data_IF_732497375868
#
_entry.id   IF_732497375868
#
_cell.length_a   1.000
_cell.length_b   1.000
_cell.length_c   1.000
_cell.angle_alpha   90.00
_cell.angle_beta   90.00
_cell.angle_gamma   90.00
#
_symmetry.space_group_name_H-M   'P 1'
#
loop_
_entity.id
_entity.type
_entity.pdbx_description
1 polymer ?
#
# COMPACT_ATOMS: atom_id res chain seq x y z
N UNK A 1 -7.21 -9.47 14.60
CA UNK A 1 -6.46 -9.10 14.22
C UNK A 1 -5.09 -9.74 13.60
N UNK A 2 -4.56 -8.66 12.51
CA UNK A 2 -3.15 -9.40 11.67
C UNK A 2 -1.98 -9.32 12.93
N UNK A 3 -1.54 -10.81 12.94
CA UNK A 3 -0.69 -10.72 13.85
C UNK A 3 0.89 -10.15 12.95
N UNK A 4 2.03 -9.89 13.61
CA UNK A 4 3.12 -8.81 13.03
C UNK A 4 3.82 -10.46 13.07
N UNK A 5 4.88 -10.68 11.78
CA UNK A 5 5.99 -11.80 11.80
C UNK A 5 7.20 -11.13 10.66
N UNK A 6 7.73 -11.78 10.82
CA UNK A 6 8.88 -11.91 9.47
C UNK A 6 8.02 -12.73 8.27
N UNK A 7 7.91 -11.72 6.96
CA UNK A 7 7.49 -12.10 5.70
C UNK A 7 8.89 -12.61 4.59
N UNK A 8 9.10 -13.24 3.85
CA UNK A 8 9.91 -13.63 2.79
C UNK A 8 10.01 -13.13 1.93
N UNK A 9 10.95 -13.25 1.28
CA UNK A 9 10.77 -12.63 -0.28
C UNK A 9 9.86 -13.35 -1.12
N UNK A 10 9.18 -14.13 -1.08
CA UNK A 10 8.84 -14.90 -2.56
C UNK A 10 6.73 -14.47 -1.84
N UNK A 11 6.73 -14.72 -0.45
CA UNK A 11 5.52 -14.44 0.23
C UNK A 11 4.91 -12.71 0.00
N UNK A 12 6.17 -12.03 0.20
CA UNK A 12 6.39 -10.24 -0.27
C UNK A 12 5.98 -10.33 -1.40
N UNK A 13 6.23 -10.69 -2.68
CA UNK A 13 6.18 -10.92 -3.69
C UNK A 13 5.00 -11.16 -4.05
N UNK A 14 4.09 -12.52 -3.61
CA UNK A 14 2.50 -12.91 -3.67
C UNK A 14 1.60 -12.04 -3.11
N UNK A 15 2.30 -11.22 -2.34
CA UNK A 15 1.44 -10.24 -1.22
C UNK A 15 0.98 -8.89 -2.52
N UNK A 16 2.28 -8.87 -3.15
CA UNK A 16 2.31 -7.45 -4.01
C UNK A 16 1.16 -8.00 -4.86
N UNK A 17 2.05 -8.97 -6.22
CA UNK A 17 0.78 -9.32 -7.37
C UNK A 17 -0.53 -9.75 -6.99
N UNK A 18 -0.83 -10.18 -5.62
CA UNK A 18 -2.35 -10.34 -5.02
C UNK A 18 -3.19 -8.93 -5.26
N UNK A 19 -2.48 -8.10 -4.76
CA UNK A 19 -2.82 -6.44 -4.68
C UNK A 19 -2.89 -5.84 -5.79
N UNK A 20 -1.99 -6.11 -6.89
CA UNK A 20 -1.88 -5.51 -7.88
C UNK A 20 -2.88 -6.02 -9.25
N UNK A 21 -3.18 -7.15 -9.01
CA UNK A 21 -4.17 -8.00 -9.48
C UNK A 21 -5.32 -7.37 -9.95
N UNK A 22 -5.43 -6.86 -11.13
CA UNK A 22 -6.76 -5.84 -11.93
C UNK A 22 -7.70 -6.75 -11.07
N UNK A 23 -8.49 -5.35 -10.61
CA UNK A 23 -10.06 -5.76 -9.72
C UNK A 23 -10.09 -6.31 -8.21
N UNK A 24 -8.85 -6.79 -7.72
CA UNK A 24 -8.40 -6.81 -6.56
C UNK A 24 -7.99 -5.69 -5.74
N UNK A 25 -9.11 -5.21 -4.85
CA UNK A 25 -8.46 -4.08 -4.09
C UNK A 25 -8.90 -4.98 -2.49
N UNK A 26 -8.12 -3.87 -1.76
CA UNK A 26 -7.81 -4.12 -0.15
C UNK A 26 -8.76 -5.36 0.39
N UNK A 27 -10.28 -5.19 0.19
CA UNK A 27 -11.07 -5.72 0.64
C UNK A 27 -11.37 -7.24 0.09
N UNK A 28 -11.42 -7.37 -0.99
CA UNK A 28 -11.19 -8.28 -1.80
C UNK A 28 -10.13 -9.32 -1.36
N UNK A 29 -8.78 -8.74 -1.52
CA UNK A 29 -7.54 -9.14 -0.86
C UNK A 29 -7.81 -9.91 0.38
N UNK A 30 -8.18 -9.36 1.63
CA UNK A 30 -8.21 -9.72 2.61
C UNK A 30 -9.31 -10.79 2.53
N UNK A 31 -10.66 -10.96 1.72
CA UNK A 31 -11.24 -12.16 1.91
C UNK A 31 -11.08 -12.91 0.79
N UNK A 32 -9.71 -12.93 -0.18
CA UNK A 32 -9.20 -14.01 -0.59
C UNK A 32 -7.99 -14.58 0.35
N UNK A 33 -6.99 -13.72 1.17
CA UNK A 33 -6.19 -14.76 2.44
C UNK A 33 -7.43 -15.33 2.98
N UNK A 34 -8.31 -14.75 3.50
CA UNK A 34 -8.97 -15.74 4.83
C UNK A 34 -9.83 -16.90 4.12
N UNK A 35 -9.99 -17.02 2.51
CA UNK A 35 -10.61 -17.96 1.95
C UNK A 35 -9.51 -19.10 1.96
N UNK A 36 -8.43 -18.73 0.72
CA UNK A 36 -7.43 -19.26 0.58
C UNK A 36 -5.98 -19.36 1.91
N UNK A 37 -5.89 -20.16 2.75
CA UNK A 37 -4.84 -20.45 3.64
C UNK A 37 -3.82 -19.56 3.73
N UNK A 38 -3.33 -19.57 2.51
CA UNK A 38 -1.62 -18.95 1.94
C UNK A 38 -2.08 -17.83 0.71
N UNK A 39 -1.05 -16.81 0.09
CA UNK A 39 -0.76 -15.93 -0.68
C UNK A 39 -0.80 -16.65 -1.64
N UNK A 40 -0.29 -17.36 -1.78
CA UNK A 40 0.23 -18.35 -3.13
C UNK A 40 -1.48 -18.98 -3.71
N UNK A 41 -1.73 -19.92 -2.88
CA UNK A 41 -3.11 -20.23 -3.02
C UNK A 41 -3.98 -19.55 -3.37
N UNK A 42 -4.08 -18.21 -3.17
CA UNK A 42 -5.20 -17.21 -3.58
C UNK A 42 -4.54 -16.84 -4.53
N UNK A 43 -3.40 -16.66 -5.08
CA UNK A 43 -3.10 -16.52 -6.19
C UNK A 43 -3.60 -17.48 -7.51
N UNK A 44 -2.74 -18.48 -7.04
CA UNK A 44 -3.21 -19.56 -7.50
C UNK A 44 -4.91 -19.71 -8.26
N UNK A 45 -5.48 -19.48 -7.03
CA UNK A 45 -7.15 -19.52 -7.85
C UNK A 45 -7.76 -18.58 -8.23
N UNK A 46 -6.95 -17.49 -8.47
CA UNK A 46 -7.58 -16.36 -9.22
C UNK A 46 -8.13 -16.74 -10.78
N UNK A 47 -7.49 -17.04 -11.23
CA UNK A 47 -8.26 -17.76 -12.82
C UNK A 47 -9.41 -18.17 -12.67
N UNK A 48 -9.96 -19.43 -11.31
CA UNK A 48 -10.49 -20.16 -11.18
C UNK A 48 -11.86 -19.47 -10.45
N UNK A 49 -11.60 -18.74 -10.15
CA UNK A 49 -12.50 -17.92 -9.23
C UNK A 49 -13.98 -17.48 -10.10
N UNK A 50 -15.35 -17.74 -9.69
CA UNK A 50 -16.33 -16.86 -10.53
C UNK A 50 -16.52 -15.78 -11.24
N UNK A 51 -16.59 -15.38 -11.87
CA UNK A 51 -16.58 -13.93 -12.85
C UNK A 51 -17.69 -13.13 -12.07
N UNK A 52 -17.40 -12.38 -11.47
CA UNK A 52 -18.13 -11.05 -11.49
C UNK A 52 -19.37 -10.85 -12.52
N UNK A 53 -20.38 -10.34 -12.32
CA UNK A 53 -21.19 -10.10 -13.50
C UNK A 53 -20.82 -8.79 -14.16
N UNK A 54 -20.87 -8.91 -15.50
CA UNK A 54 -20.75 -8.23 -16.71
C UNK A 54 -18.96 -8.86 -16.99
N UNK A 55 -18.07 -9.53 -16.12
CA UNK A 55 -16.81 -9.87 -16.74
C UNK A 55 -16.77 -11.15 -17.55
N UNK A 56 -16.59 -11.27 -18.68
CA UNK A 56 -15.84 -12.32 -19.59
C UNK A 56 -14.89 -13.02 -19.14
N UNK A 57 -13.50 -12.34 -18.63
CA UNK A 57 -12.36 -13.03 -18.13
C UNK A 57 -12.13 -12.98 -17.10
N UNK A 58 -11.44 -14.10 -17.14
CA UNK A 58 -10.93 -14.15 -15.43
C UNK A 58 -9.89 -13.84 -15.15
N UNK A 59 -9.58 -13.73 -13.94
CA UNK A 59 -8.80 -12.95 -12.99
C UNK A 59 -7.63 -13.62 -13.23
N UNK A 60 -6.79 -12.34 -13.66
CA UNK A 60 -4.78 -12.80 -14.03
C UNK A 60 -4.36 -12.22 -13.20
N UNK A 61 -3.71 -12.98 -12.22
CA UNK A 61 -2.44 -12.83 -11.23
C UNK A 61 -1.59 -11.99 -12.15
N UNK A 62 -1.16 -10.63 -11.31
CA UNK A 62 -0.10 -9.65 -11.41
C UNK A 62 0.87 -10.42 -12.06
N UNK A 63 1.68 -9.99 -12.89
CA UNK A 63 2.67 -10.76 -13.42
C UNK A 63 4.16 -10.79 -12.40
N UNK A 64 5.17 -11.92 -12.30
CA UNK A 64 5.86 -12.13 -11.08
C UNK A 64 6.66 -11.22 -11.63
N UNK A 65 7.46 -11.01 -13.07
CA UNK A 65 8.50 -10.24 -13.32
C UNK A 65 8.09 -8.74 -13.59
N UNK A 66 6.59 -8.67 -13.74
CA UNK A 66 6.64 -6.88 -13.60
C UNK A 66 6.47 -6.90 -12.26
N UNK A 67 5.71 -7.62 -10.72
CA UNK A 67 5.99 -7.35 -9.66
C UNK A 67 7.41 -7.25 -9.27
N UNK A 68 8.36 -7.99 -9.76
CA UNK A 68 9.70 -7.65 -9.40
C UNK A 68 10.74 -6.44 -9.76
N UNK A 69 10.09 -6.24 -11.13
CA UNK A 69 10.37 -4.67 -11.74
C UNK A 69 10.20 -3.66 -10.76
N UNK A 70 8.54 -3.43 -9.93
CA UNK A 70 8.05 -2.46 -9.12
C UNK A 70 8.52 -2.78 -8.08
N UNK A 71 9.38 -3.87 -7.53
CA UNK A 71 10.00 -3.97 -6.19
C UNK A 71 11.40 -3.37 -6.35
N UNK A 72 12.10 -3.48 -7.48
CA UNK A 72 13.44 -3.23 -7.87
C UNK A 72 13.50 -1.43 -8.08
N UNK A 73 12.36 -1.21 -8.67
CA UNK A 73 12.29 0.31 -8.87
C UNK A 73 11.78 0.93 -7.70
N UNK A 74 11.19 0.55 -6.56
CA UNK A 74 11.04 1.24 -5.61
C UNK A 74 12.14 1.40 -4.72
N UNK A 75 13.68 0.40 -4.89
CA UNK A 75 14.79 -0.03 -3.99
C UNK A 75 15.62 1.08 -4.70
N UNK A 76 15.35 0.68 -6.09
CA UNK A 76 16.42 1.80 -6.73
C UNK A 76 16.16 3.37 -6.75
N UNK A 77 14.82 3.47 -5.87
CA UNK A 77 14.51 5.39 -5.63
C UNK A 77 14.77 5.50 -3.48
N UNK A 78 15.60 4.69 -3.69
CA UNK A 78 15.72 4.45 -2.17
C UNK A 78 14.26 4.23 -0.98
N UNK A 79 13.50 3.35 -1.69
CA UNK A 79 12.03 3.23 -0.99
C UNK A 79 12.19 1.91 -0.30
N UNK A 80 11.07 1.46 0.49
CA UNK A 80 10.72 0.64 1.08
C UNK A 80 9.20 -0.32 0.32
N UNK A 81 9.60 -1.80 -0.12
CA UNK A 81 7.56 -1.99 0.14
C UNK A 81 7.47 -2.95 1.63
N UNK A 82 6.72 -2.09 2.16
CA UNK A 82 5.80 -2.64 3.49
C UNK A 82 4.87 -3.24 2.97
N UNK A 83 4.67 -4.55 4.18
CA UNK A 83 3.41 -5.38 3.95
C UNK A 83 2.68 -5.09 5.30
N UNK A 84 1.67 -5.77 5.02
CA UNK A 84 0.88 -5.49 6.44
C UNK A 84 1.40 -6.32 7.90
N UNK A 85 1.25 -7.45 7.48
CA UNK A 85 2.28 -8.53 8.91
C UNK A 85 3.50 -7.95 9.08
N UNK A 86 4.56 -6.66 8.48
CA UNK A 86 5.75 -6.61 8.62
C UNK A 86 5.70 -5.93 10.28
N UNK A 87 6.63 -6.35 11.40
CA UNK A 87 6.89 -5.37 12.46
C UNK A 87 6.93 -3.77 12.23
N UNK A 88 7.24 -3.35 10.94
CA UNK A 88 7.93 -2.17 10.86
C UNK A 88 6.56 -1.20 10.12
N UNK A 89 5.30 -2.42 9.89
CA UNK A 89 3.88 -1.58 9.28
C UNK A 89 3.52 -0.48 10.36
N UNK A 90 2.80 0.35 9.80
CA UNK A 90 2.33 0.98 10.73
C UNK A 90 1.19 0.70 11.28
N UNK A 91 1.16 0.48 12.99
CA UNK A 91 0.26 0.02 13.67
C UNK A 91 -1.17 0.50 13.60
N UNK A 92 -1.53 2.00 13.52
CA UNK A 92 -2.50 2.18 13.16
C UNK A 92 -3.13 1.69 11.97
N UNK A 93 -2.38 1.66 11.05
CA UNK A 93 -3.03 1.59 9.48
C UNK A 93 -3.55 -0.25 9.47
N UNK A 94 -2.46 -0.90 10.68
CA UNK A 94 -3.40 -2.52 11.16
C UNK A 94 -4.78 -2.66 11.17
N UNK A 95 -5.16 -1.23 11.89
CA UNK A 95 -6.37 -1.69 12.56
C UNK A 95 -7.79 -0.64 12.01
N UNK A 96 -7.41 -0.11 10.87
CA UNK A 96 -8.69 0.16 9.61
C UNK A 96 -9.34 -0.87 9.20
N UNK A 97 -10.83 -0.56 9.19
CA UNK A 97 -11.37 -1.64 7.88
C UNK A 97 -10.09 -1.81 6.54
N UNK A 98 -10.14 -3.07 6.26
CA UNK A 98 -9.43 -3.32 4.97
C UNK A 98 -8.45 -2.43 4.78
N UNK A 99 -7.51 -2.91 6.19
CA UNK A 99 -5.96 -2.63 6.03
C UNK A 99 -4.99 -2.58 4.86
N UNK A 100 -4.29 -1.77 4.32
CA UNK A 100 -3.58 -1.81 3.12
C UNK A 100 -2.34 -3.01 3.12
N UNK A 101 -3.08 -4.20 1.82
CA UNK A 101 -1.86 -5.20 2.15
C UNK A 101 -0.56 -4.61 1.82
N UNK A 102 -0.01 -3.86 1.36
CA UNK A 102 0.96 -3.57 0.91
C UNK A 102 1.32 -1.46 0.69
N UNK A 103 2.38 -1.62 1.05
CA UNK A 103 2.66 -0.37 1.38
C UNK A 103 3.81 -0.19 0.94
N UNK A 104 4.38 1.17 -0.19
CA UNK A 104 5.38 1.68 -0.48
C UNK A 104 5.75 2.94 0.27
N UNK A 105 6.54 2.96 0.29
CA UNK A 105 7.45 4.28 1.64
C UNK A 105 8.85 4.29 0.54
N UNK A 106 8.90 6.05 0.93
CA UNK A 106 10.45 6.61 1.16
C UNK A 106 10.87 6.96 2.43
N UNK A 107 11.43 6.96 2.78
CA UNK A 107 12.28 7.74 3.61
C UNK A 107 12.61 6.42 4.41
N UNK A 108 12.80 6.91 5.60
CA UNK A 108 12.71 5.80 7.09
C UNK A 108 11.75 5.63 7.12
N UNK A 109 11.41 3.92 7.77
CA UNK A 109 10.25 3.04 7.83
C UNK A 109 9.89 3.53 9.29
N UNK A 110 10.98 3.39 9.84
CA UNK A 110 10.67 3.20 11.55
C UNK A 110 9.80 4.56 11.74
N UNK A 111 10.25 5.81 11.58
CA UNK A 111 9.27 6.51 11.95
C UNK A 111 7.78 6.20 11.66
N UNK A 112 6.97 5.51 10.98
CA UNK A 112 5.81 4.67 10.79
C UNK A 112 5.32 4.31 11.88
N UNK A 113 5.98 3.66 12.94
CA UNK A 113 6.07 3.16 14.05
C UNK A 113 5.23 4.28 15.45
N UNK A 114 5.47 5.41 15.61
CA UNK A 114 5.83 6.34 15.87
C UNK A 114 4.45 7.23 15.95
N UNK A 115 3.77 7.78 16.75
CA UNK A 115 2.76 8.26 17.02
C UNK A 115 2.82 9.64 15.84
N UNK A 116 1.93 9.53 14.80
CA UNK A 116 2.28 10.46 14.04
C UNK A 116 0.97 11.41 13.38
N UNK A 117 1.16 12.55 12.93
CA UNK A 117 -0.10 13.46 12.32
C UNK A 117 0.27 13.11 10.70
N UNK A 118 -0.77 12.60 10.39
CA UNK A 118 -0.33 12.98 8.51
C UNK A 118 -0.84 14.12 8.04
N UNK A 119 -0.16 14.51 7.70
CA UNK A 119 -0.89 16.07 7.32
C UNK A 119 -0.77 15.72 5.79
N UNK A 120 -2.45 16.39 5.01
CA UNK A 120 -2.79 16.13 3.58
C UNK A 120 -3.79 17.68 3.20
N UNK A 121 -2.01 18.50 2.79
CA UNK A 121 -2.31 19.93 2.50
C UNK A 121 -4.03 19.95 1.61
N UNK A 122 -4.75 20.35 2.20
CA UNK A 122 -5.81 21.79 1.44
C UNK A 122 -5.33 22.52 1.12
N UNK A 123 -5.40 23.13 0.09
CA UNK A 123 -4.80 24.28 -0.66
C UNK A 123 -4.07 25.22 0.19
N UNK A 124 -3.92 25.55 1.73
CA UNK A 124 -3.11 26.48 1.99
C UNK A 124 -3.11 26.01 3.61
N UNK A 125 -1.73 25.04 4.38
CA UNK A 125 -1.48 24.55 5.88
C UNK A 125 -0.23 24.81 6.01
N UNK A 126 0.47 25.49 7.37
CA UNK A 126 2.00 25.76 7.72
C UNK A 126 2.07 24.38 8.90
N UNK A 127 3.78 24.23 9.02
CA UNK A 127 4.50 24.02 9.26
C UNK A 127 5.16 23.64 11.08
N UNK A 128 4.61 22.85 11.55
CA UNK A 128 5.71 22.48 12.45
C UNK A 128 5.73 21.08 13.10
N UNK A 129 5.83 20.31 12.58
CA UNK A 129 5.52 18.27 12.89
C UNK A 129 6.37 17.67 12.33
N UNK A 130 7.18 16.73 12.62
CA UNK A 130 7.46 15.06 11.69
C UNK A 130 5.99 14.83 10.50
N UNK A 131 6.68 14.93 9.75
CA UNK A 131 5.05 15.39 8.40
C UNK A 131 5.16 13.56 8.02
N UNK A 132 4.09 12.91 8.13
CA UNK A 132 3.74 12.11 6.95
C UNK A 132 3.18 12.36 5.86
N UNK A 133 3.77 12.30 4.47
CA UNK A 133 2.90 12.80 3.17
C UNK A 133 2.05 11.09 2.79
N UNK A 134 0.56 11.43 2.64
CA UNK A 134 -0.06 10.19 1.70
C UNK A 134 -0.23 11.02 0.27
N UNK A 135 0.16 10.32 -0.37
CA UNK A 135 -0.16 10.16 -1.88
C UNK A 135 -1.08 8.98 -2.47
N UNK A 136 -1.22 9.33 -3.44
CA UNK A 136 -2.44 8.98 -4.43
C UNK A 136 -1.98 7.79 -5.39
N UNK A 137 -0.26 8.32 -5.19
CA UNK A 137 0.12 7.92 -6.86
C UNK A 137 1.77 7.46 -6.78
N UNK A 138 2.30 7.78 -7.41
CA UNK A 138 3.97 7.38 -7.25
C UNK A 138 4.58 8.15 -5.79
N UNK A 139 5.46 7.41 -5.23
CA UNK A 139 6.16 7.52 -4.04
C UNK A 139 7.36 8.87 -4.34
N UNK A 140 7.85 8.94 -5.72
CA UNK A 140 9.05 9.59 -6.41
C UNK A 140 8.25 11.13 -7.05
N UNK A 141 7.09 11.16 -7.00
CA UNK A 141 6.24 13.07 -6.84
C UNK A 141 5.88 13.26 -5.80
N UNK A 142 7.13 13.46 -4.99
CA UNK A 142 7.15 14.42 -4.10
C UNK A 142 6.73 16.04 -4.27
N UNK A 143 5.35 15.91 -3.90
CA UNK A 143 4.25 17.30 -4.02
C UNK A 143 3.59 17.75 -2.61
N UNK A 144 3.86 19.24 -2.75
CA UNK A 144 4.72 20.08 -3.67
C UNK A 144 6.19 20.03 -3.52
N UNK A 145 6.89 20.16 -4.48
CA UNK A 145 8.45 19.97 -4.96
C UNK A 145 9.71 20.78 -3.78
N UNK A 146 8.77 21.36 -3.17
CA UNK A 146 9.69 22.09 -2.03
C UNK A 146 10.08 21.62 -0.69
N UNK A 147 9.27 20.48 -0.05
CA UNK A 147 9.08 19.72 1.29
C UNK A 147 10.27 18.52 0.97
N UNK A 148 11.55 18.72 1.05
CA UNK A 148 12.47 17.36 1.35
C UNK A 148 12.45 16.32 1.85
N UNK A 149 12.41 15.28 1.17
CA UNK A 149 12.16 13.77 2.09
C UNK A 149 13.26 13.32 3.62
N UNK A 150 13.83 14.42 3.21
CA UNK A 150 14.99 14.10 4.70
C UNK A 150 14.15 14.05 6.18
N UNK A 151 13.35 14.71 6.63
CA UNK A 151 12.08 14.96 7.81
C UNK A 151 10.51 14.32 7.03
N UNK A 152 10.65 13.84 6.16
CA UNK A 152 8.83 13.00 5.78
C UNK A 152 8.94 11.70 5.47
N UNK A 153 8.01 11.09 5.68
CA UNK A 153 7.79 9.71 4.97
C UNK A 153 6.54 10.09 4.23
N UNK A 154 7.05 9.28 3.02
CA UNK A 154 5.83 9.73 1.69
C UNK A 154 5.40 7.84 1.43
N UNK A 155 3.92 8.27 1.26
CA UNK A 155 3.26 6.82 1.50
C UNK A 155 2.16 6.84 0.36
N UNK A 156 2.28 5.08 -0.38
CA UNK A 156 1.45 4.99 -1.53
C UNK A 156 1.09 3.48 -1.34
N UNK A 157 -0.47 3.56 -1.48
CA UNK A 157 -0.57 1.78 -1.91
C UNK A 157 -1.03 1.66 -3.61
N UNK A 158 -0.36 2.46 -4.56
CA UNK A 158 -0.73 2.76 -5.85
C UNK A 158 0.46 1.95 -6.63
N UNK A 159 0.30 1.12 -7.89
CA UNK A 159 1.25 0.68 -8.37
C UNK A 159 2.31 2.16 -8.63
N UNK A 160 3.94 1.64 -8.75
CA UNK A 160 4.68 3.19 -9.49
C UNK A 160 3.97 2.96 -10.87
N UNK A 161 4.33 4.64 -11.28
CA UNK A 161 3.89 4.82 -12.33
C UNK A 161 2.19 5.34 -12.81
N UNK A 162 1.76 4.53 -11.64
CA UNK A 162 0.23 4.92 -11.96
C UNK A 162 0.28 6.67 -11.96
N UNK A 163 -1.13 7.27 -12.63
CA UNK A 163 -1.61 8.60 -13.00
C UNK A 163 -2.29 8.64 -11.46
N UNK A 164 -2.56 9.74 -10.82
CA UNK A 164 -3.81 9.14 -9.61
C UNK A 164 -4.88 10.05 -10.43
N UNK A 165 -6.39 9.56 -10.41
CA UNK A 165 -7.64 9.98 -10.78
C UNK A 165 -8.30 10.13 -9.79
N UNK A 166 -9.61 10.96 -9.83
CA UNK A 166 -10.74 11.34 -9.09
C UNK A 166 -11.08 10.11 -8.19
N UNK A 167 -11.08 9.34 -8.65
CA UNK A 167 -11.35 7.65 -8.20
C UNK A 167 -10.36 7.07 -7.16
N UNK A 168 -9.16 7.65 -7.18
CA UNK A 168 -8.27 7.13 -6.19
C UNK A 168 -8.23 7.88 -4.81
N UNK A 169 -8.77 9.18 -4.66
CA UNK A 169 -8.97 9.95 -3.49
C UNK A 169 -9.48 9.07 -2.70
N UNK A 170 -10.97 8.51 -2.08
CA UNK A 170 -11.53 7.79 -1.13
C UNK A 170 -10.23 6.84 -1.00
N UNK A 171 -9.71 6.20 -1.32
CA UNK A 171 -8.81 4.96 -0.87
C UNK A 171 -7.46 5.73 -0.29
N UNK A 172 -6.90 6.38 -0.94
CA UNK A 172 -6.15 7.36 -0.07
C UNK A 172 -6.81 8.36 1.39
N UNK A 173 -7.42 8.39 1.19
CA UNK A 173 -8.11 8.73 2.79
C UNK A 173 -8.14 8.27 3.73
N UNK A 174 -8.56 6.99 3.17
CA UNK A 174 -8.98 5.98 4.54
C UNK A 174 -7.53 5.80 5.05
N UNK A 175 -6.42 6.03 4.88
CA UNK A 175 -4.44 5.97 4.87
C UNK A 175 -4.59 7.11 6.30
N UNK A 176 -5.00 8.47 5.21
CA UNK A 176 -4.89 9.38 6.43
C UNK A 176 -5.79 9.18 7.46
N UNK A 177 -6.71 9.26 7.18
CA UNK A 177 -8.00 8.87 8.77
C UNK A 177 -7.32 7.85 9.75
N UNK A 178 -6.48 6.51 9.44
CA UNK A 178 -5.84 6.10 9.83
C UNK A 178 -4.64 6.21 10.93
N UNK A 179 -3.78 6.85 9.64
CA UNK A 179 -2.69 7.58 10.27
C UNK A 179 -2.79 9.10 11.36
N UNK A 180 -4.13 9.10 11.38
CA UNK A 180 -4.95 10.12 12.49
C UNK A 180 -4.69 10.31 13.64
N UNK A 181 -4.25 10.63 14.93
CA UNK A 181 -4.02 10.29 16.04
C UNK A 181 -5.27 10.77 16.59
N UNK A 182 -5.73 9.48 17.01
CA UNK A 182 -7.14 9.56 18.06
C UNK A 182 -6.62 9.91 19.48
N UNK A 183 -7.59 11.52 19.48
CA UNK A 183 -6.90 11.81 21.33
C UNK A 183 -7.49 11.38 22.50
#
# INVERSE_FOLDING_TARGET
MLATRSIDPAERSAWLRLIRTQRVGPHSFWSLLDRFETDQAALAALPELPRQSGTKQPLQPFAADLAEQEYRALRDLGGHLLVAVDGVFPPLLRQINDPPPVLSVRGNPDLLAQPSVAMVRARNASTNGQTIAVVAGRVDIIYPREHGVDRAVVVAEMPLGMQPTARHFPHRNRIIAGLRRRR
#
